data_IF_693138454928
#
_entry.id   IF_693138454928
#
_cell.length_a   1.000
_cell.length_b   1.000
_cell.length_c   1.000
_cell.angle_alpha   90.00
_cell.angle_beta   90.00
_cell.angle_gamma   90.00
#
_symmetry.space_group_name_H-M   'P 1'
#
loop_
_entity.id
_entity.type
_entity.pdbx_description
1 polymer ?
#
# COMPACT_ATOMS: atom_id res chain seq x y z
N UNK A 1 14.49 -15.65 27.23
CA UNK A 1 14.03 -13.87 26.90
C UNK A 1 13.83 -13.68 25.46
N UNK A 2 14.97 -14.43 25.07
CA UNK A 2 14.45 -13.97 23.25
C UNK A 2 13.47 -14.37 22.50
N UNK A 3 13.15 -15.40 22.72
CA UNK A 3 11.75 -16.61 22.17
C UNK A 3 10.21 -15.40 22.37
N UNK A 4 10.43 -14.84 23.24
CA UNK A 4 9.46 -13.64 23.81
C UNK A 4 9.42 -12.70 23.13
N UNK A 5 10.86 -12.09 23.09
CA UNK A 5 10.85 -10.48 22.20
C UNK A 5 10.33 -11.38 20.54
N UNK A 6 11.05 -12.48 19.94
CA UNK A 6 10.87 -12.76 18.66
C UNK A 6 9.14 -13.21 18.32
N UNK A 7 8.37 -13.66 19.18
CA UNK A 7 6.78 -14.21 19.28
C UNK A 7 6.13 -12.34 18.86
N UNK A 8 6.52 -11.59 19.53
CA UNK A 8 6.26 -10.26 19.64
C UNK A 8 6.82 -9.12 18.13
N UNK A 9 7.66 -9.21 18.13
CA UNK A 9 8.31 -8.79 17.23
C UNK A 9 7.74 -9.55 15.66
N UNK A 10 7.96 -10.53 15.50
CA UNK A 10 6.85 -11.10 14.06
C UNK A 10 5.29 -10.56 14.18
N UNK A 11 4.75 -10.76 15.21
CA UNK A 11 3.17 -10.42 15.53
C UNK A 11 3.28 -8.80 15.27
N UNK A 12 3.78 -8.14 15.73
CA UNK A 12 4.05 -6.57 15.21
C UNK A 12 4.53 -6.43 13.39
N UNK A 13 5.12 -7.06 13.40
CA UNK A 13 5.78 -7.00 11.95
C UNK A 13 4.81 -7.20 10.61
N UNK A 14 3.70 -8.27 11.43
CA UNK A 14 3.20 -8.56 10.46
C UNK A 14 1.51 -7.65 10.56
N UNK A 15 1.15 -7.23 12.10
CA UNK A 15 0.27 -5.92 11.65
C UNK A 15 0.89 -4.76 10.98
N UNK A 16 1.54 -4.97 11.65
CA UNK A 16 2.53 -2.99 10.87
C UNK A 16 2.41 -3.43 9.16
N UNK A 17 3.21 -4.60 8.53
CA UNK A 17 3.60 -4.49 7.28
C UNK A 17 1.63 -5.12 6.50
N UNK A 18 1.05 -5.50 7.29
CA UNK A 18 -0.57 -5.98 6.09
C UNK A 18 -1.42 -5.26 6.70
N UNK A 19 -1.39 -4.39 7.92
CA UNK A 19 -2.82 -3.72 8.22
C UNK A 19 -2.34 -2.38 8.03
N UNK A 20 -1.11 -1.57 8.61
CA UNK A 20 -0.84 -0.71 9.21
C UNK A 20 -0.21 0.08 8.10
N UNK A 21 0.72 -0.28 7.27
CA UNK A 21 1.34 0.19 6.22
C UNK A 21 0.44 0.59 5.21
N UNK A 22 -0.62 -0.15 4.67
CA UNK A 22 -1.87 0.74 3.63
C UNK A 22 -2.71 1.53 4.43
N UNK A 23 -3.17 1.51 5.80
CA UNK A 23 -3.78 2.54 5.77
C UNK A 23 -2.87 3.69 5.93
N UNK A 24 -1.91 3.49 6.35
CA UNK A 24 -1.15 5.04 6.53
C UNK A 24 -1.07 5.67 5.63
N UNK A 25 -0.17 4.90 4.50
CA UNK A 25 -0.33 5.09 3.42
C UNK A 25 -1.52 5.56 2.28
N UNK A 26 -2.66 5.16 2.53
CA UNK A 26 -3.88 5.25 2.12
C UNK A 26 -4.31 6.64 2.84
N UNK A 27 -3.81 6.97 3.74
CA UNK A 27 -4.51 8.15 4.63
C UNK A 27 -3.36 9.18 4.37
N UNK A 28 -2.23 9.01 3.42
CA UNK A 28 -1.21 10.06 3.48
C UNK A 28 -1.46 10.18 1.65
N UNK A 29 -1.87 9.74 1.10
CA UNK A 29 -2.31 9.41 -0.19
C UNK A 29 -3.48 10.08 -0.69
N UNK A 30 -4.63 10.30 0.23
CA UNK A 30 -6.38 10.66 0.22
C UNK A 30 -6.96 9.45 -0.45
N UNK A 31 -6.04 8.05 -0.46
CA UNK A 31 -6.74 7.00 -1.13
C UNK A 31 -7.06 5.63 -0.07
N UNK A 32 -8.11 5.04 -0.09
CA UNK A 32 -9.02 3.87 0.32
C UNK A 32 -8.00 2.67 0.78
N UNK A 33 -7.51 2.51 1.71
CA UNK A 33 -6.30 1.41 1.99
C UNK A 33 -6.48 -0.03 1.28
N UNK A 34 -7.44 -0.55 0.37
CA UNK A 34 -8.25 -1.16 -0.09
C UNK A 34 -7.70 -1.20 -1.75
N UNK A 35 -7.58 -0.29 -2.19
CA UNK A 35 -7.12 0.45 -3.28
C UNK A 35 -6.22 -0.01 -3.41
N UNK A 36 -5.38 0.47 -2.15
CA UNK A 36 -3.50 0.59 -2.11
C UNK A 36 -3.49 -1.74 -2.19
N UNK A 37 -3.78 -1.81 -1.37
CA UNK A 37 -4.07 -3.50 -1.37
C UNK A 37 -4.30 -4.23 -2.94
N UNK A 38 -5.26 -3.66 -3.41
CA UNK A 38 -5.35 -4.44 -4.70
C UNK A 38 -4.73 -3.91 -5.78
N UNK A 39 -3.86 -2.70 -6.09
CA UNK A 39 -2.68 -2.43 -6.36
C UNK A 39 -1.50 -3.10 -6.38
N UNK A 40 -1.23 -3.65 -5.33
CA UNK A 40 -0.27 -4.39 -4.79
C UNK A 40 -0.29 -5.72 -5.63
N UNK A 41 -1.89 -6.49 -5.10
CA UNK A 41 -1.97 -7.75 -5.97
C UNK A 41 -2.01 -7.60 -7.26
N UNK A 42 -2.24 -6.66 -7.92
CA UNK A 42 -2.60 -6.20 -9.46
C UNK A 42 -0.91 -6.41 -9.84
N UNK A 43 -0.16 -5.08 -9.19
CA UNK A 43 0.81 -4.85 -9.73
C UNK A 43 1.91 -6.53 -9.15
N UNK A 44 1.76 -7.26 -8.17
CA UNK A 44 2.66 -8.62 -7.84
C UNK A 44 1.97 -9.37 -9.20
N UNK A 45 1.17 -9.54 -9.75
CA UNK A 45 -0.04 -10.53 -10.32
C UNK A 45 0.67 -10.34 -12.08
N UNK A 46 1.13 -9.18 -12.28
CA UNK A 46 1.86 -8.84 -14.03
C UNK A 46 2.88 -8.35 -13.98
N UNK A 47 3.24 -7.70 -13.12
CA UNK A 47 4.94 -7.23 -13.01
C UNK A 47 5.71 -7.60 -12.21
N UNK A 48 4.92 -8.50 -11.36
CA UNK A 48 6.09 -9.35 -10.09
C UNK A 48 6.70 -8.56 -9.19
N UNK A 49 7.85 -8.09 -8.94
CA UNK A 49 8.51 -8.07 -7.78
C UNK A 49 8.54 -6.19 -8.37
N UNK A 50 8.94 -6.06 -9.43
CA UNK A 50 8.55 -4.78 -10.03
C UNK A 50 7.60 -3.97 -10.37
N UNK A 51 6.50 -4.65 -10.69
CA UNK A 51 4.99 -3.90 -10.03
C UNK A 51 4.76 -3.96 -8.71
N UNK A 52 5.17 -4.70 -8.08
CA UNK A 52 4.78 -4.46 -6.44
C UNK A 52 5.54 -2.99 -6.16
N UNK A 53 6.84 -2.76 -6.73
CA UNK A 53 7.60 -1.34 -6.21
C UNK A 53 6.74 -0.04 -7.02
N UNK A 54 6.44 0.10 -8.14
CA UNK A 54 5.85 0.54 -9.29
C UNK A 54 3.80 0.52 -8.71
N UNK A 55 3.64 -0.27 -7.54
CA UNK A 55 2.11 -0.62 -7.70
C UNK A 55 1.35 1.29 -7.01
N UNK A 56 2.34 1.21 -5.92
CA UNK A 56 1.71 2.93 -5.08
C UNK A 56 2.48 3.91 -5.62
N UNK A 57 3.04 3.97 -6.01
CA UNK A 57 3.22 5.24 -6.87
C UNK A 57 2.35 5.67 -8.20
N UNK A 58 2.19 4.45 -9.07
CA UNK A 58 1.97 4.70 -10.81
C UNK A 58 0.15 4.75 -9.77
N UNK A 59 -0.49 4.04 -8.85
CA UNK A 59 -1.80 4.45 -7.62
C UNK A 59 -1.86 5.86 -7.29
N UNK A 60 -1.07 6.33 -6.69
CA UNK A 60 -0.94 7.44 -6.24
C UNK A 60 -1.32 8.91 -7.21
N UNK A 61 -0.36 8.52 -8.44
CA UNK A 61 0.03 9.50 -9.79
C UNK A 61 -1.51 9.69 -10.31
N UNK A 62 -1.84 8.32 -10.79
CA UNK A 62 -3.36 7.93 -11.48
C UNK A 62 -4.43 8.62 -10.82
N UNK A 63 -4.62 8.71 -9.23
CA UNK A 63 -5.70 9.36 -8.81
C UNK A 63 -5.29 11.20 -8.59
N UNK A 64 -4.22 11.22 -8.40
CA UNK A 64 -4.25 12.55 -8.91
C UNK A 64 -4.03 13.28 -10.31
N UNK A 65 -4.33 12.50 -11.12
CA UNK A 65 -4.31 12.80 -12.44
C UNK A 65 -6.11 12.82 -12.38
N UNK A 66 -6.42 11.88 -11.91
CA UNK A 66 -8.15 11.59 -11.96
C UNK A 66 -8.42 13.20 -10.97
N UNK A 67 -8.13 13.16 -10.39
CA UNK A 67 -8.50 14.50 -8.99
C UNK A 67 -8.49 15.69 -10.22
N UNK A 68 -7.30 16.13 -10.73
CA UNK A 68 -7.25 17.36 -11.60
C UNK A 68 -7.93 17.50 -12.94
N UNK A 69 -8.31 15.95 -13.22
CA UNK A 69 -9.41 16.16 -14.45
C UNK A 69 -10.98 16.50 -13.34
N UNK A 70 -10.97 16.15 -12.77
CA UNK A 70 -12.25 16.73 -11.70
C UNK A 70 -12.48 17.99 -11.88
N UNK A 71 -11.21 18.46 -11.37
CA UNK A 71 -11.36 20.02 -10.83
C UNK A 71 -11.17 21.26 -12.28
N UNK A 72 -11.07 20.52 -13.55
CA UNK A 72 -10.58 21.86 -14.51
C UNK A 72 -12.27 21.38 -15.62
N UNK A 73 -13.53 20.41 -15.20
CA UNK A 73 -14.58 20.31 -15.47
C UNK A 73 -15.69 20.81 -14.64
#
# INVERSE_FOLDING_TARGET
MLLKVLIVQVVAQQLESNLITPQVLGRQLGLHPLLIIFALLLGAQFGGIAGLLFAVPVTAVLREVIAFWREQV
#
